data_IF_347150262198
#
_entry.id   IF_347150262198
#
_cell.length_a   1.000
_cell.length_b   1.000
_cell.length_c   1.000
_cell.angle_alpha   90.00
_cell.angle_beta   90.00
_cell.angle_gamma   90.00
#
_symmetry.space_group_name_H-M   'P 1'
#
loop_
_entity.id
_entity.type
_entity.pdbx_description
1 polymer ?
#
# COMPACT_ATOMS: atom_id res chain seq x y z
N UNK A 1 -9.55 10.66 63.95
CA UNK A 1 -9.13 9.96 62.31
C UNK A 1 -10.08 9.75 61.59
N UNK A 2 -9.83 10.98 60.45
CA UNK A 2 -11.17 11.04 59.56
C UNK A 2 -10.29 10.42 57.94
N UNK A 3 -10.98 9.48 57.82
CA UNK A 3 -11.01 8.71 56.94
C UNK A 3 -11.75 9.03 55.22
N UNK A 4 -11.32 10.56 54.96
CA UNK A 4 -11.52 10.28 53.43
C UNK A 4 -11.64 9.38 52.61
N UNK A 5 -13.34 8.98 52.10
CA UNK A 5 -13.58 8.18 51.19
C UNK A 5 -13.82 8.99 49.83
N UNK A 6 -12.75 8.78 49.00
CA UNK A 6 -12.77 9.34 47.63
C UNK A 6 -13.15 7.67 46.85
N UNK A 7 -14.62 8.42 46.45
CA UNK A 7 -14.88 7.63 45.68
C UNK A 7 -14.43 7.91 44.17
N UNK A 8 -13.92 7.28 43.25
CA UNK A 8 -13.65 7.41 41.95
C UNK A 8 -14.79 6.87 41.11
N UNK A 9 -15.60 8.08 40.63
CA UNK A 9 -16.79 7.41 39.78
C UNK A 9 -15.46 7.51 38.56
N UNK A 10 -15.53 6.56 37.79
CA UNK A 10 -14.98 6.42 36.63
C UNK A 10 -16.05 6.23 35.41
N UNK A 11 -16.51 7.64 35.52
CA UNK A 11 -17.11 7.78 34.06
C UNK A 11 -16.99 7.27 33.10
N UNK A 12 -17.56 5.72 32.85
CA UNK A 12 -17.52 5.51 31.56
C UNK A 12 -18.62 6.35 30.76
N UNK A 13 -18.28 7.60 30.21
CA UNK A 13 -18.84 7.90 28.99
C UNK A 13 -19.10 7.24 28.03
N UNK A 14 -20.04 6.51 27.28
CA UNK A 14 -19.70 5.71 25.96
C UNK A 14 -19.04 6.77 24.91
N UNK A 15 -18.04 6.47 24.57
CA UNK A 15 -17.57 7.44 23.45
C UNK A 15 -19.07 7.41 22.43
N UNK A 16 -19.60 8.02 21.76
CA UNK A 16 -19.78 8.79 21.08
C UNK A 16 -19.43 8.22 19.78
N UNK A 17 -19.72 7.29 18.93
CA UNK A 17 -18.95 6.60 17.53
C UNK A 17 -18.92 7.54 16.38
N UNK A 18 -19.92 9.13 16.83
CA UNK A 18 -20.26 9.65 16.17
C UNK A 18 -19.47 11.13 15.56
N UNK A 19 -18.50 11.14 16.02
CA UNK A 19 -17.24 12.69 16.37
C UNK A 19 -16.04 11.90 16.11
N UNK A 20 -15.57 10.91 16.23
CA UNK A 20 -13.90 10.35 15.72
C UNK A 20 -13.87 11.15 14.13
N UNK A 21 -13.15 12.36 14.08
CA UNK A 21 -13.18 12.70 12.82
C UNK A 21 -11.81 12.03 12.32
N UNK A 22 -11.35 10.77 12.05
CA UNK A 22 -10.83 10.28 11.98
C UNK A 22 -9.70 10.78 11.38
N UNK A 23 -8.56 11.29 11.29
CA UNK A 23 -7.77 12.37 10.54
C UNK A 23 -6.77 10.84 10.18
N UNK A 24 -7.34 10.59 8.77
CA UNK A 24 -6.56 9.59 8.08
C UNK A 24 -4.67 9.69 8.24
N UNK A 25 -4.50 11.21 8.18
CA UNK A 25 -2.68 10.96 8.43
C UNK A 25 -2.54 10.36 9.85
N UNK A 26 -3.04 10.75 10.91
CA UNK A 26 -3.34 9.91 12.04
C UNK A 26 -3.37 8.51 11.95
N UNK A 27 -3.98 7.68 11.07
CA UNK A 27 -3.96 6.08 11.22
C UNK A 27 -2.84 5.60 10.51
N UNK A 28 -2.25 6.70 9.50
CA UNK A 28 -0.53 6.40 8.81
C UNK A 28 0.72 6.26 9.93
N UNK A 29 0.46 6.57 11.35
CA UNK A 29 1.25 5.91 12.11
C UNK A 29 0.67 5.07 13.08
N UNK A 30 0.35 3.76 12.56
CA UNK A 30 -0.11 2.86 13.52
C UNK A 30 0.92 2.40 14.36
N UNK A 31 0.33 2.23 15.70
CA UNK A 31 0.95 1.96 17.02
C UNK A 31 1.24 0.44 16.78
N UNK A 32 0.49 -0.30 15.37
CA UNK A 32 0.74 -1.66 15.01
C UNK A 32 0.72 -1.66 13.46
N UNK A 33 1.68 -2.65 13.18
CA UNK A 33 1.71 -2.40 11.36
C UNK A 33 0.25 -3.25 10.65
N UNK A 34 0.23 -3.12 10.25
CA UNK A 34 -0.90 -4.33 8.77
C UNK A 34 -1.04 -5.75 8.88
N UNK A 35 0.70 -5.85 8.66
CA UNK A 35 0.85 -7.50 8.49
C UNK A 35 1.47 -8.22 10.22
N UNK A 36 0.77 -7.33 11.02
CA UNK A 36 0.96 -7.81 12.52
C UNK A 36 -0.75 -8.71 12.23
N UNK A 37 -1.62 -7.64 11.88
CA UNK A 37 -2.64 -7.77 12.02
C UNK A 37 -3.28 -9.04 10.43
N UNK A 38 -2.49 -9.46 9.80
CA UNK A 38 -3.10 -10.32 8.61
C UNK A 38 -1.45 -10.37 7.69
N UNK A 39 -1.16 -11.67 7.50
CA UNK A 39 0.06 -12.10 6.49
C UNK A 39 -0.81 -11.68 5.28
N UNK A 40 -0.76 -10.75 4.58
CA UNK A 40 -0.97 -10.78 3.02
C UNK A 40 -0.44 -10.64 2.03
N UNK A 41 0.02 -11.23 0.93
CA UNK A 41 0.52 -11.28 -0.10
C UNK A 41 0.92 -10.18 -0.71
N UNK A 42 2.11 -9.72 -1.11
CA UNK A 42 3.14 -8.53 -1.24
C UNK A 42 4.01 -9.22 -2.18
N UNK A 43 3.97 -7.86 -3.40
CA UNK A 43 4.92 -8.19 -4.79
C UNK A 43 7.12 -8.66 -4.28
N UNK A 44 6.91 -10.03 -4.55
CA UNK A 44 8.21 -10.88 -4.34
C UNK A 44 9.79 -9.45 -4.73
N UNK A 45 10.42 -9.40 -3.70
CA UNK A 45 11.42 -9.04 -4.02
C UNK A 45 12.92 -9.70 -3.64
N UNK A 46 13.53 -10.09 -4.69
CA UNK A 46 15.15 -10.94 -3.70
C UNK A 46 15.76 -9.30 -3.83
N UNK A 47 16.86 -9.99 -2.89
CA UNK A 47 18.49 -8.66 -2.48
C UNK A 47 18.83 -8.61 -4.05
N UNK A 48 18.92 -9.37 -4.87
CA UNK A 48 19.09 -8.91 -5.87
C UNK A 48 18.58 -7.77 -6.94
N UNK A 49 17.37 -8.33 -6.83
CA UNK A 49 16.46 -6.99 -7.66
C UNK A 49 16.59 -5.89 -6.88
N UNK A 50 15.98 -5.54 -5.61
CA UNK A 50 16.65 -4.46 -4.70
C UNK A 50 17.72 -4.12 -5.13
N UNK A 51 18.99 -4.61 -5.21
CA UNK A 51 20.21 -3.76 -4.73
C UNK A 51 20.26 -3.08 -6.70
N UNK A 52 19.79 -4.08 -7.60
CA UNK A 52 19.98 -3.66 -8.82
C UNK A 52 18.98 -1.78 -8.76
N UNK A 53 17.85 -2.25 -8.56
CA UNK A 53 16.69 -1.13 -8.53
C UNK A 53 17.37 0.82 -7.84
N UNK A 54 17.79 0.11 -6.83
CA UNK A 54 18.30 1.15 -5.81
C UNK A 54 19.57 1.19 -6.32
N UNK A 55 20.45 0.93 -7.36
CA UNK A 55 21.65 1.40 -8.06
C UNK A 55 20.99 2.10 -9.22
N UNK A 56 20.22 1.78 -10.21
CA UNK A 56 19.38 1.99 -11.27
C UNK A 56 18.74 3.67 -11.18
N UNK A 57 18.16 3.97 -9.81
CA UNK A 57 17.79 5.17 -9.54
C UNK A 57 18.38 5.97 -8.78
N UNK A 58 19.68 5.59 -8.15
CA UNK A 58 20.72 6.35 -7.73
C UNK A 58 21.62 6.87 -8.88
N UNK A 59 21.74 6.44 -10.29
CA UNK A 59 22.22 6.76 -11.21
C UNK A 59 21.33 7.64 -11.99
N UNK A 60 20.19 7.70 -12.11
CA UNK A 60 19.37 8.43 -12.45
C UNK A 60 19.57 10.13 -12.10
N UNK A 61 19.71 9.92 -10.38
CA UNK A 61 19.44 10.88 -9.34
C UNK A 61 20.56 11.89 -9.82
N UNK A 62 21.87 10.75 -9.93
CA UNK A 62 23.34 11.76 -9.98
C UNK A 62 23.04 12.27 -11.26
N UNK A 63 22.69 12.02 -12.28
CA UNK A 63 22.61 12.57 -13.75
C UNK A 63 21.71 13.83 -14.09
N UNK A 64 21.14 14.07 -12.97
CA UNK A 64 20.13 15.43 -12.63
C UNK A 64 18.50 15.50 -13.90
N UNK A 65 18.73 14.44 -13.98
CA UNK A 65 17.29 13.83 -15.09
C UNK A 65 15.88 14.25 -14.14
N UNK A 66 16.16 14.01 -12.58
CA UNK A 66 15.03 14.70 -12.14
C UNK A 66 14.77 15.76 -11.88
N UNK A 67 13.95 17.03 -12.32
CA UNK A 67 13.87 18.48 -12.35
C UNK A 67 12.79 19.23 -11.36
N UNK A 68 12.30 18.56 -10.43
CA UNK A 68 11.41 18.72 -9.60
C UNK A 68 11.42 19.00 -7.89
N UNK A 69 10.85 19.53 -7.28
CA UNK A 69 10.80 19.80 -5.89
C UNK A 69 10.35 18.41 -4.92
N UNK A 70 9.95 17.16 -5.27
CA UNK A 70 9.79 16.01 -4.83
C UNK A 70 10.71 14.47 -5.12
N UNK A 71 11.87 15.14 -4.95
CA UNK A 71 12.55 14.06 -4.45
C UNK A 71 12.33 12.44 -4.66
N UNK A 72 11.26 12.58 -2.87
CA UNK A 72 10.84 11.20 -2.61
C UNK A 72 9.93 10.90 -3.37
N UNK A 73 9.23 11.23 -3.96
CA UNK A 73 8.03 9.97 -4.55
C UNK A 73 8.94 9.85 -5.98
N UNK A 74 9.40 10.63 -6.66
CA UNK A 74 11.02 10.63 -7.66
C UNK A 74 11.42 9.03 -7.60
N UNK A 75 12.10 8.73 -6.39
CA UNK A 75 13.26 7.77 -6.02
C UNK A 75 12.33 6.55 -6.11
N UNK A 76 11.11 6.43 -4.99
CA UNK A 76 10.25 5.19 -4.79
C UNK A 76 9.97 5.24 -6.14
N UNK A 77 8.78 5.76 -6.87
CA UNK A 77 8.69 5.66 -8.44
C UNK A 77 9.67 4.96 -9.44
N UNK A 78 10.63 5.33 -9.76
CA UNK A 78 11.85 5.30 -10.22
C UNK A 78 12.15 3.26 -9.74
N UNK A 79 11.90 2.88 -8.89
CA UNK A 79 12.18 1.82 -7.69
C UNK A 79 11.52 1.28 -8.26
N UNK A 80 9.99 1.37 -8.44
CA UNK A 80 8.71 0.15 -8.39
C UNK A 80 8.81 0.31 -9.71
N UNK A 81 9.01 1.06 -11.00
CA UNK A 81 9.16 1.00 -12.42
C UNK A 81 10.29 -0.53 -12.65
N UNK A 82 11.79 -0.11 -12.24
CA UNK A 82 12.89 -0.76 -11.97
C UNK A 82 11.99 -2.23 -11.97
N UNK A 83 11.21 -2.40 -10.75
CA UNK A 83 10.87 -3.91 -10.23
C UNK A 83 10.25 -4.58 -11.07
N UNK A 84 8.80 -3.79 -11.42
CA UNK A 84 7.99 -3.76 -12.76
C UNK A 84 9.03 -4.18 -13.68
N UNK A 85 9.78 -4.04 -14.54
CA UNK A 85 10.60 -4.00 -15.60
C UNK A 85 11.01 -5.13 -15.78
N UNK A 86 11.97 -5.43 -14.31
CA UNK A 86 12.82 -6.91 -14.32
C UNK A 86 12.04 -8.02 -14.05
N UNK A 87 10.46 -7.84 -13.50
CA UNK A 87 9.57 -9.17 -13.06
C UNK A 87 8.78 -8.78 -14.11
N UNK A 88 8.98 -7.98 -15.86
CA UNK A 88 8.46 -8.60 -16.91
C UNK A 88 6.51 -8.09 -16.14
N UNK A 89 6.29 -6.94 -15.33
CA UNK A 89 4.75 -6.62 -15.34
C UNK A 89 4.69 -5.41 -15.75
N UNK A 90 5.58 -4.89 -16.92
CA UNK A 90 5.18 -4.22 -17.82
C UNK A 90 5.53 -4.32 -19.37
N UNK A 91 4.93 -4.17 -19.92
CA UNK A 91 4.69 -3.75 -21.40
C UNK A 91 4.83 -2.24 -22.02
N UNK A 92 5.49 -2.45 -23.22
CA UNK A 92 5.13 -1.21 -23.95
C UNK A 92 4.16 -1.48 -25.12
N UNK A 93 3.05 -0.18 -25.01
CA UNK A 93 1.88 -0.39 -26.36
C UNK A 93 2.53 0.28 -27.38
N UNK A 94 2.63 -0.54 -27.97
CA UNK A 94 3.26 -0.09 -29.61
C UNK A 94 2.80 1.23 -30.48
N UNK A 95 1.32 1.31 -30.11
CA UNK A 95 0.31 1.85 -30.93
C UNK A 95 0.58 3.50 -30.24
N UNK A 96 0.78 3.55 -29.21
CA UNK A 96 0.56 5.14 -28.62
C UNK A 96 1.80 5.22 -27.60
N UNK A 97 3.24 5.12 -27.43
CA UNK A 97 4.33 4.88 -26.68
C UNK A 97 4.03 4.82 -25.46
N UNK A 98 2.71 4.32 -24.76
CA UNK A 98 2.24 3.90 -23.14
C UNK A 98 2.98 3.25 -23.03
N UNK A 99 3.45 2.97 -21.60
CA UNK A 99 3.75 1.71 -20.82
C UNK A 99 2.95 1.49 -20.02
N UNK A 100 2.19 0.13 -19.76
CA UNK A 100 1.02 -0.25 -19.00
C UNK A 100 1.08 -1.59 -17.91
N UNK A 101 1.08 -1.62 -17.29
CA UNK A 101 0.70 -2.77 -16.08
C UNK A 101 0.46 -4.02 -17.44
N UNK A 102 1.38 -4.77 -17.17
CA UNK A 102 0.32 -6.52 -17.46
C UNK A 102 -0.61 -6.97 -16.30
N UNK A 103 -1.40 -7.07 -16.02
CA UNK A 103 -2.11 -7.56 -15.16
C UNK A 103 -1.93 -8.40 -14.46
N UNK A 104 -1.85 -9.64 -15.61
CA UNK A 104 -1.50 -11.12 -15.26
C UNK A 104 -0.71 -11.33 -14.72
N UNK A 105 0.50 -10.76 -15.13
CA UNK A 105 2.00 -10.61 -14.74
C UNK A 105 1.63 -10.13 -13.26
N UNK A 106 1.37 -9.05 -13.17
CA UNK A 106 1.21 -8.31 -12.09
C UNK A 106 0.41 -9.54 -10.44
N UNK A 107 -0.76 -9.72 -11.11
CA UNK A 107 -1.40 -10.88 -10.35
C UNK A 107 -0.29 -12.19 -9.74
N UNK A 108 0.42 -12.54 -10.65
CA UNK A 108 1.02 -14.15 -10.42
C UNK A 108 2.67 -13.39 -9.94
N UNK A 109 2.52 -12.38 -10.01
CA UNK A 109 4.16 -12.03 -9.06
C UNK A 109 3.70 -11.54 -7.48
N UNK A 110 2.64 -11.35 -7.34
CA UNK A 110 1.83 -11.35 -5.91
C UNK A 110 1.83 -12.92 -5.02
N UNK A 111 2.20 -14.43 -5.88
CA UNK A 111 1.60 -15.27 -5.56
C UNK A 111 3.12 -16.08 -5.41
N UNK A 112 4.16 -15.29 -6.30
CA UNK A 112 5.42 -16.70 -6.73
C UNK A 112 5.83 -17.14 -5.51
N UNK A 113 6.42 -16.32 -4.88
CA UNK A 113 6.85 -16.74 -3.24
C UNK A 113 6.04 -17.11 -2.23
N UNK A 114 4.63 -17.11 -2.21
CA UNK A 114 3.82 -17.54 -1.54
C UNK A 114 2.68 -19.00 -2.20
N UNK A 115 3.26 -19.37 -3.24
CA UNK A 115 2.55 -20.33 -3.91
C UNK A 115 2.48 -21.76 -2.16
N UNK A 116 3.05 -21.66 -1.66
CA UNK A 116 3.04 -22.70 -0.41
C UNK A 116 2.05 -22.01 0.52
N UNK A 117 1.55 -20.90 0.82
CA UNK A 117 0.75 -20.28 1.96
C UNK A 117 -0.77 -19.89 1.24
N UNK A 118 -1.16 -19.63 0.27
CA UNK A 118 -1.65 -19.06 -0.30
C UNK A 118 -2.73 -20.07 -0.99
N UNK A 119 -4.02 -20.37 -0.20
CA UNK A 119 -5.33 -20.83 -0.36
C UNK A 119 -5.76 -19.86 -1.65
N UNK A 120 -6.70 -20.66 -2.45
CA UNK A 120 -7.66 -20.41 -3.39
C UNK A 120 -8.40 -19.16 -2.96
N UNK A 121 -8.74 -18.85 -1.79
CA UNK A 121 -9.10 -17.69 -1.20
C UNK A 121 -8.57 -16.55 -1.70
N UNK A 122 -6.88 -16.63 -1.20
CA UNK A 122 -6.29 -15.74 -1.73
C UNK A 122 -5.86 -15.13 -3.08
N UNK A 123 -6.20 -15.56 -3.88
CA UNK A 123 -5.75 -16.22 -5.11
C UNK A 123 -6.54 -15.26 -5.59
N UNK A 124 -7.70 -15.34 -5.18
CA UNK A 124 -9.47 -14.45 -5.43
C UNK A 124 -9.05 -13.13 -5.24
N UNK A 125 -8.70 -13.25 -3.58
CA UNK A 125 -8.82 -11.46 -2.84
C UNK A 125 -7.60 -10.91 -3.74
N UNK A 126 -6.29 -11.67 -4.29
CA UNK A 126 -5.26 -10.88 -4.69
C UNK A 126 -5.67 -10.30 -6.56
N UNK A 127 -6.61 -11.09 -7.28
CA UNK A 127 -6.74 -10.94 -8.27
C UNK A 127 -8.22 -9.85 -8.66
N UNK A 128 -8.95 -10.02 -7.22
CA UNK A 128 -10.12 -8.61 -7.38
C UNK A 128 -9.11 -7.57 -7.21
N UNK A 129 -8.05 -7.13 -6.12
CA UNK A 129 -7.87 -6.36 -5.79
C UNK A 129 -6.55 -5.62 -6.50
N UNK A 130 -6.23 -6.60 -7.84
CA UNK A 130 -5.64 -5.90 -8.77
C UNK A 130 -6.18 -5.33 -9.60
N UNK A 131 -7.27 -6.05 -10.20
CA UNK A 131 -8.35 -5.83 -11.12
C UNK A 131 -8.89 -4.11 -10.76
N UNK A 132 -9.38 -4.13 -9.27
CA UNK A 132 -10.40 -2.76 -8.52
C UNK A 132 -9.18 -1.91 -8.82
N UNK A 133 -7.79 -1.83 -8.47
CA UNK A 133 -6.64 -0.90 -8.61
C UNK A 133 -6.20 -0.54 -9.73
N UNK A 134 -6.36 -1.45 -11.05
CA UNK A 134 -6.09 -1.04 -12.11
C UNK A 134 -7.08 -0.12 -12.43
N UNK A 135 -7.79 -0.61 -12.57
CA UNK A 135 -9.17 0.16 -13.24
C UNK A 135 -9.07 1.88 -12.20
N UNK A 136 -9.07 1.86 -10.98
CA UNK A 136 -9.22 3.20 -10.26
C UNK A 136 -7.73 4.05 -10.80
N UNK A 137 -6.38 3.41 -11.35
CA UNK A 137 -5.14 4.46 -11.73
C UNK A 137 -5.17 4.09 -13.07
N UNK A 138 -6.20 4.57 -14.04
CA UNK A 138 -5.87 4.09 -15.74
C UNK A 138 -4.44 4.68 -16.15
N UNK A 139 -3.60 4.16 -16.59
CA UNK A 139 -2.05 4.28 -17.31
C UNK A 139 -2.58 5.81 -17.91
N UNK A 140 -1.37 7.00 -17.43
CA UNK A 140 -1.78 8.00 -18.18
C UNK A 140 0.08 8.28 -18.73
N UNK A 141 -0.37 8.91 -20.08
CA UNK A 141 0.80 9.25 -20.89
C UNK A 141 1.89 9.91 -20.34
N UNK A 142 3.16 8.68 -20.44
CA UNK A 142 4.71 8.90 -20.18
C UNK A 142 5.48 9.86 -20.63
N UNK A 143 5.41 10.52 -20.32
CA UNK A 143 6.33 11.56 -21.40
C UNK A 143 7.59 11.78 -19.95
N UNK A 144 8.41 10.93 -19.99
CA UNK A 144 9.76 11.02 -18.56
C UNK A 144 10.06 9.61 -18.48
N UNK A 145 11.25 9.51 -17.66
CA UNK A 145 11.67 8.65 -17.13
C UNK A 145 11.04 8.52 -15.23
N UNK A 146 10.30 9.33 -15.06
CA UNK A 146 9.06 9.14 -14.05
C UNK A 146 7.49 9.87 -14.48
N UNK A 147 7.04 9.13 -14.93
CA UNK A 147 5.85 9.62 -14.76
C UNK A 147 4.99 8.30 -14.26
N UNK A 148 5.03 8.12 -12.46
CA UNK A 148 5.34 7.29 -11.84
C UNK A 148 4.52 6.85 -10.77
N UNK A 149 3.59 7.81 -10.51
CA UNK A 149 2.30 7.77 -9.84
C UNK A 149 1.18 6.27 -9.97
N UNK A 150 1.69 6.27 -11.18
CA UNK A 150 0.57 4.99 -11.44
C UNK A 150 0.55 3.66 -10.97
N UNK A 151 1.88 3.27 -11.44
CA UNK A 151 2.88 2.71 -10.66
C UNK A 151 2.48 2.06 -9.17
N UNK A 152 3.06 3.31 -8.84
CA UNK A 152 3.17 3.38 -6.89
C UNK A 152 1.82 2.85 -6.29
N UNK A 153 0.81 3.91 -7.26
CA UNK A 153 -0.70 3.91 -6.84
C UNK A 153 -1.16 2.49 -6.80
N UNK A 154 -0.95 1.76 -8.13
CA UNK A 154 -1.56 0.69 -8.61
C UNK A 154 -1.22 -0.47 -7.60
N UNK A 155 0.22 -0.69 -6.87
CA UNK A 155 0.61 -0.94 -5.87
C UNK A 155 0.06 -1.07 -4.47
N UNK A 156 0.08 0.01 -4.01
CA UNK A 156 -0.37 1.02 -2.65
C UNK A 156 -2.00 0.20 -2.30
N UNK A 157 -2.29 0.88 -3.61
CA UNK A 157 -4.26 0.08 -3.75
C UNK A 157 -4.16 -0.86 -3.31
N UNK A 158 -3.12 -2.23 -4.26
CA UNK A 158 -3.34 -2.92 -3.98
C UNK A 158 -3.17 -3.85 -2.66
N UNK A 159 -1.87 -3.70 -1.87
CA UNK A 159 -2.00 -3.36 -0.75
C UNK A 159 -2.82 -3.17 0.51
N UNK A 160 -3.69 -2.64 0.59
CA UNK A 160 -4.90 -1.98 0.79
C UNK A 160 -5.96 -2.85 0.62
N UNK A 161 -5.85 -3.13 -0.66
CA UNK A 161 -7.21 -4.11 -0.65
C UNK A 161 -6.58 -5.35 -0.37
N UNK A 162 -5.77 -5.87 -0.42
CA UNK A 162 -5.68 -7.23 0.39
C UNK A 162 -5.43 -7.23 1.53
N UNK A 163 -5.22 -6.37 2.44
CA UNK A 163 -5.75 -5.99 3.72
C UNK A 163 -7.02 -5.55 3.86
N UNK A 164 -7.58 -4.97 3.36
CA UNK A 164 -9.06 -5.22 4.04
C UNK A 164 -10.02 -6.38 3.41
N UNK A 165 -9.56 -6.96 2.42
CA UNK A 165 -10.38 -8.41 2.26
C UNK A 165 -9.42 -9.40 3.03
N UNK A 166 -8.61 -9.21 3.86
CA UNK A 166 -7.92 -10.15 4.19
C UNK A 166 -8.21 -11.25 5.97
N UNK A 167 -8.53 -12.60 6.28
CA UNK A 167 -8.92 -12.61 7.25
C UNK A 167 -8.06 -12.28 8.44
N UNK A 168 -8.99 -12.05 9.50
CA UNK A 168 -7.74 -11.12 10.64
C UNK A 168 -7.45 -12.14 11.84
N UNK A 169 -6.19 -12.34 12.20
CA UNK A 169 -5.62 -13.25 12.78
C UNK A 169 -4.97 -13.14 13.93
N UNK A 170 -4.52 -11.68 13.78
CA UNK A 170 -3.41 -10.95 15.19
C UNK A 170 -3.55 -11.51 16.24
N UNK A 171 -2.56 -11.39 17.42
CA UNK A 171 -2.71 -11.36 18.28
C UNK A 171 -3.86 -10.49 19.58
N UNK A 172 -3.91 -9.11 18.84
CA UNK A 172 -4.96 -8.29 19.29
C UNK A 172 -5.62 -7.80 18.40
N UNK A 173 -6.75 -8.88 18.48
CA UNK A 173 -7.93 -9.13 17.24
C UNK A 173 -8.90 -7.55 17.12
N UNK A 174 -8.76 -7.22 18.25
CA UNK A 174 -9.62 -5.43 18.71
C UNK A 174 -8.90 -4.59 17.97
N UNK A 175 -7.59 -4.33 18.26
CA UNK A 175 -6.78 -3.23 17.23
C UNK A 175 -6.63 -3.27 16.08
N UNK A 176 -6.47 -4.77 15.58
CA UNK A 176 -6.54 -5.34 14.33
C UNK A 176 -7.64 -4.71 13.40
N UNK A 177 -9.18 -4.98 14.16
CA UNK A 177 -10.81 -4.83 13.25
C UNK A 177 -10.76 -3.18 13.48
N UNK A 178 -10.40 -2.78 14.57
CA UNK A 178 -10.11 -0.93 14.53
C UNK A 178 -9.31 -0.57 13.63
N UNK A 179 -8.51 -1.00 13.35
CA UNK A 179 -7.16 -0.60 12.09
C UNK A 179 -7.89 -1.00 10.93
N UNK A 180 -8.68 -2.12 10.47
CA UNK A 180 -9.66 -2.32 9.36
C UNK A 180 -10.71 -1.34 8.78
N UNK A 181 -11.36 -0.81 9.98
CA UNK A 181 -12.37 0.04 10.09
C UNK A 181 -11.85 1.55 9.74
N UNK A 182 -11.04 2.02 10.27
CA UNK A 182 -9.84 3.11 9.93
C UNK A 182 -9.36 3.02 8.56
N UNK A 183 -9.16 2.33 8.19
CA UNK A 183 -8.31 1.63 6.60
C UNK A 183 -9.61 2.16 5.51
N UNK A 184 -10.87 1.41 6.01
CA UNK A 184 -12.02 0.98 5.35
C UNK A 184 -12.81 2.71 5.52
N UNK A 185 -12.69 3.35 6.58
CA UNK A 185 -13.43 4.92 6.03
C UNK A 185 -12.88 5.89 5.67
N UNK A 186 -11.07 5.53 5.36
CA UNK A 186 -9.97 6.62 4.79
C UNK A 186 -10.19 6.19 3.03
N UNK A 187 -10.03 4.99 2.84
CA UNK A 187 -10.74 4.70 1.54
C UNK A 187 -12.32 5.41 0.77
N UNK A 188 -13.11 5.33 1.38
CA UNK A 188 -14.45 5.92 1.27
C UNK A 188 -14.60 7.27 1.52
N UNK A 189 -14.01 7.85 2.28
CA UNK A 189 -14.13 9.38 3.12
C UNK A 189 -13.11 10.40 2.75
N UNK A 190 -11.79 9.95 2.02
CA UNK A 190 -10.62 11.32 2.13
C UNK A 190 -9.89 10.90 0.51
N UNK A 191 -9.80 12.40 0.12
CA UNK A 191 -8.75 11.90 -0.72
C UNK A 191 -7.38 12.02 0.16
N UNK A 192 -7.02 11.03 0.87
CA UNK A 192 -5.66 10.66 1.13
C UNK A 192 -4.70 9.92 0.30
N UNK A 193 -3.74 10.97 0.35
CA UNK A 193 -2.95 10.94 -1.23
C UNK A 193 -2.49 9.50 -0.43
N UNK A 194 -1.16 9.07 -1.76
CA UNK A 194 -0.80 7.58 -1.35
C UNK A 194 0.46 7.66 -0.80
N UNK A 195 1.13 9.11 -0.76
CA UNK A 195 2.11 9.44 0.36
C UNK A 195 1.99 8.98 1.75
N UNK A 196 1.06 8.77 2.02
CA UNK A 196 0.12 8.62 3.15
C UNK A 196 0.38 7.38 3.02
N UNK A 197 -0.27 6.54 2.72
CA UNK A 197 -0.48 5.03 2.68
C UNK A 197 0.76 4.30 2.09
N UNK A 198 1.77 4.63 1.30
CA UNK A 198 3.25 4.09 0.81
C UNK A 198 3.68 4.27 2.57
N UNK A 199 4.02 5.13 3.93
CA UNK A 199 4.24 4.77 4.87
C UNK A 199 3.72 4.14 5.73
N UNK A 200 2.58 3.43 5.54
CA UNK A 200 1.70 2.60 5.63
C UNK A 200 2.05 0.95 5.55
N UNK A 201 2.58 0.51 4.57
CA UNK A 201 3.04 -0.65 3.51
C UNK A 201 4.73 -0.81 3.73
N UNK A 202 5.50 0.37 3.80
CA UNK A 202 6.56 0.38 3.39
C UNK A 202 7.74 0.76 4.79
#
# INVERSE_FOLDING_TARGET
MNKFFVLFLVYWTPISTDDLLIDCSLIIKPIIHPRECCDFPLIWINDTTNARCMKECSNIKSNNEYKTENDYENDKCCFMRCLYSLQRILYKDYNDNIVRIDTNMLKTNFRKDQINRLSNEWMEIVAKSVDTCIDMYPPAYSRGHCLPIYFLNTMVCAYRENFLNCPIYGNDLERCKQLRQSVKYCRENTEVTIKDWDKFFF
#
